data_IF_855107374321
#
_entry.id   IF_855107374321
#
_cell.length_a   1.000
_cell.length_b   1.000
_cell.length_c   1.000
_cell.angle_alpha   90.00
_cell.angle_beta   90.00
_cell.angle_gamma   90.00
#
_symmetry.space_group_name_H-M   'P 1'
#
loop_
_entity.id
_entity.type
_entity.pdbx_description
1 polymer ?
#
# COMPACT_ATOMS: atom_id res chain seq x y z
N UNK A 1 13.72 -2.25 7.28
CA UNK A 1 13.19 -2.05 6.09
C UNK A 1 13.56 -3.14 4.70
N UNK A 2 12.57 -3.70 4.04
CA UNK A 2 12.89 -4.69 2.81
C UNK A 2 12.63 -4.23 1.18
N UNK A 3 13.31 -3.63 0.64
CA UNK A 3 13.15 -3.39 -0.47
C UNK A 3 12.69 -4.91 -1.44
N UNK A 4 11.35 -5.07 -2.13
CA UNK A 4 11.29 -5.74 -2.95
C UNK A 4 10.26 -5.83 -4.32
N UNK A 5 10.30 -6.52 -5.08
CA UNK A 5 9.74 -6.57 -6.12
C UNK A 5 8.51 -7.61 -5.89
N UNK A 6 7.19 -7.26 -6.19
CA UNK A 6 5.79 -8.29 -6.35
C UNK A 6 5.35 -8.08 -7.11
N UNK A 7 4.40 -8.93 -8.22
CA UNK A 7 3.80 -9.34 -9.03
C UNK A 7 1.89 -8.62 -8.49
N UNK A 8 1.88 -8.22 -9.82
CA UNK A 8 0.63 -7.65 -9.65
C UNK A 8 0.06 -7.63 -11.67
N UNK A 9 -0.87 -8.59 -11.68
CA UNK A 9 -1.34 -8.95 -13.08
C UNK A 9 -0.35 -8.88 -14.19
N UNK A 10 1.02 -9.38 -13.62
CA UNK A 10 2.11 -9.81 -14.85
C UNK A 10 2.77 -8.89 -14.28
N UNK A 11 2.73 -8.01 -13.85
CA UNK A 11 3.55 -6.22 -13.66
C UNK A 11 4.25 -6.68 -12.15
N UNK A 12 5.46 -6.25 -12.53
CA UNK A 12 6.31 -6.23 -10.85
C UNK A 12 5.86 -4.72 -10.52
N UNK A 13 5.64 -4.59 -9.50
CA UNK A 13 5.37 -3.20 -8.77
C UNK A 13 6.53 -3.61 -7.57
N UNK A 14 7.75 -2.20 -7.37
CA UNK A 14 8.35 -2.44 -6.13
C UNK A 14 7.52 -1.72 -4.78
N UNK A 15 8.14 -2.34 -3.92
CA UNK A 15 7.45 -2.38 -2.28
C UNK A 15 8.41 -1.86 -1.52
N UNK A 16 8.57 -1.50 0.10
CA UNK A 16 9.34 -1.11 0.64
C UNK A 16 8.41 -1.92 2.02
N UNK A 17 8.69 -3.40 2.37
CA UNK A 17 8.07 -4.00 3.73
C UNK A 17 8.82 -3.25 4.95
N UNK A 18 8.04 -3.23 6.13
CA UNK A 18 8.43 -2.87 7.40
C UNK A 18 8.14 -3.80 8.16
N UNK A 19 8.99 -4.49 8.57
CA UNK A 19 8.12 -5.92 9.23
C UNK A 19 9.59 -6.83 9.93
N UNK A 20 9.89 -6.42 11.29
CA UNK A 20 10.34 -6.54 12.32
C UNK A 20 10.00 -7.97 12.88
N UNK A 21 10.22 -9.50 12.65
CA UNK A 21 9.47 -10.82 12.38
C UNK A 21 9.66 -10.65 13.98
N UNK A 22 10.65 -10.54 14.85
CA UNK A 22 10.50 -10.77 16.27
C UNK A 22 9.88 -10.00 17.25
N UNK A 23 8.96 -8.91 16.43
CA UNK A 23 7.66 -8.29 17.21
C UNK A 23 6.42 -9.14 16.78
N UNK A 24 5.89 -10.29 17.56
CA UNK A 24 4.75 -10.86 17.26
C UNK A 24 3.86 -10.26 18.09
N UNK A 25 3.24 -10.74 17.73
CA UNK A 25 1.69 -10.60 18.53
C UNK A 25 0.74 -9.61 18.04
N UNK A 26 1.12 -8.33 17.15
CA UNK A 26 0.09 -7.70 16.40
C UNK A 26 -0.74 -8.02 15.31
N UNK A 27 -1.57 -8.24 15.52
CA UNK A 27 -2.98 -9.14 14.53
C UNK A 27 -3.23 -8.73 13.05
N UNK A 28 -2.59 -7.55 13.54
CA UNK A 28 -2.51 -6.18 11.96
C UNK A 28 -1.92 -5.51 11.09
N UNK A 29 -1.82 -5.95 10.41
CA UNK A 29 -0.92 -5.12 8.98
C UNK A 29 -1.65 -4.49 8.34
N UNK A 30 -0.61 -2.88 8.12
CA UNK A 30 -1.46 -1.96 7.23
C UNK A 30 -0.38 -1.51 6.08
N UNK A 31 -1.57 -1.31 4.93
CA UNK A 31 -1.31 -1.05 3.39
C UNK A 31 -0.88 0.51 3.23
N UNK A 32 0.21 1.32 3.06
CA UNK A 32 0.02 2.60 3.18
C UNK A 32 -0.36 2.48 1.21
N UNK A 33 -1.51 3.80 1.06
CA UNK A 33 -1.24 3.79 -0.46
C UNK A 33 -1.24 5.38 -0.59
N UNK A 34 -0.23 4.96 -1.82
CA UNK A 34 0.10 6.51 -2.19
C UNK A 34 -0.63 7.65 -2.88
N UNK A 35 -0.22 8.96 -2.60
CA UNK A 35 -1.11 9.61 -3.85
C UNK A 35 -0.05 9.68 -4.64
N UNK A 36 -0.35 10.25 -5.81
CA UNK A 36 0.14 10.64 -7.02
C UNK A 36 0.65 11.52 -7.61
N UNK A 37 1.94 11.63 -8.45
CA UNK A 37 2.27 12.72 -8.41
C UNK A 37 3.55 13.56 -7.92
N UNK A 38 3.28 14.97 -7.53
CA UNK A 38 3.92 15.84 -7.01
C UNK A 38 3.76 15.56 -5.22
N UNK A 39 2.16 14.93 -4.93
CA UNK A 39 2.16 14.59 -3.68
C UNK A 39 2.50 13.12 -3.33
N UNK A 40 3.13 12.58 -4.09
CA UNK A 40 3.49 11.06 -3.85
C UNK A 40 5.19 11.31 -3.66
N UNK A 41 5.48 12.06 -4.30
CA UNK A 41 7.37 12.48 -3.53
C UNK A 41 6.96 13.63 -2.57
N UNK A 42 6.10 14.14 -2.17
CA UNK A 42 5.86 15.13 -0.67
C UNK A 42 5.71 14.12 0.70
N UNK A 43 4.89 12.96 -0.05
CA UNK A 43 4.46 12.26 1.21
C UNK A 43 5.21 10.94 1.03
N UNK A 44 6.67 11.02 0.57
CA UNK A 44 7.10 9.65 0.30
C UNK A 44 8.01 9.27 2.00
N UNK A 45 8.49 10.83 2.66
CA UNK A 45 8.91 10.50 4.11
C UNK A 45 8.28 10.53 5.03
N UNK A 46 6.98 11.58 4.82
CA UNK A 46 5.56 10.64 5.39
C UNK A 46 5.28 9.23 5.80
N UNK A 47 5.24 8.77 4.99
CA UNK A 47 5.08 7.28 4.45
C UNK A 47 6.15 6.33 4.91
N UNK A 48 7.38 6.94 5.16
CA UNK A 48 8.49 6.05 5.45
C UNK A 48 8.44 6.10 7.12
N UNK A 49 8.55 7.58 7.66
CA UNK A 49 8.15 7.25 8.86
C UNK A 49 7.37 6.96 9.50
N UNK A 50 5.63 7.05 9.28
CA UNK A 50 5.21 6.41 9.85
C UNK A 50 4.88 4.61 9.66
N UNK A 51 5.55 3.97 8.08
CA UNK A 51 5.66 2.52 8.55
C UNK A 51 6.88 2.08 9.41
N UNK A 52 7.47 2.99 9.77
CA UNK A 52 9.04 2.52 10.66
C UNK A 52 8.37 2.57 12.14
N UNK A 53 7.56 3.78 12.11
CA UNK A 53 6.73 3.92 13.56
C UNK A 53 5.76 2.51 13.82
N UNK A 54 5.25 1.91 12.99
CA UNK A 54 3.97 1.08 12.83
C UNK A 54 4.86 0.02 13.26
N UNK A 55 5.77 -0.42 12.45
CA UNK A 55 6.70 -1.77 12.64
C UNK A 55 7.31 -1.51 14.13
N UNK A 56 7.52 -0.17 14.66
CA UNK A 56 8.23 -0.73 15.89
C UNK A 56 7.28 -0.89 16.67
N UNK A 57 6.48 -0.76 16.91
CA UNK A 57 5.14 -1.05 17.81
C UNK A 57 4.46 -2.55 17.39
N UNK A 58 4.93 -3.23 16.67
CA UNK A 58 4.56 -4.27 16.29
C UNK A 58 3.47 -4.88 14.99
N UNK A 59 3.33 -3.73 14.04
CA UNK A 59 2.48 -3.61 13.00
C UNK A 59 3.48 -3.84 11.87
N UNK A 60 3.38 -4.85 11.39
CA UNK A 60 4.18 -4.74 10.03
C UNK A 60 3.51 -3.87 8.61
N UNK A 61 3.87 -3.17 7.94
CA UNK A 61 3.63 -1.72 7.06
C UNK A 61 4.20 -1.70 5.52
N UNK A 62 3.66 -2.29 4.25
CA UNK A 62 4.09 -1.87 3.36
C UNK A 62 3.60 -0.69 3.02
N UNK A 63 4.68 -0.08 2.63
CA UNK A 63 4.44 1.08 1.19
C UNK A 63 5.33 0.34 -0.54
N UNK A 64 4.05 1.23 -1.20
CA UNK A 64 4.88 0.56 -2.86
C UNK A 64 4.16 1.43 -4.04
N UNK A 65 4.94 1.81 -4.94
CA UNK A 65 4.80 2.57 -6.37
C UNK A 65 3.49 1.56 -6.97
N UNK A 66 2.57 1.99 -7.09
CA UNK A 66 1.47 1.45 -8.49
C UNK A 66 2.19 1.24 -9.96
N UNK A 67 1.90 0.86 -10.15
CA UNK A 67 2.13 0.67 -12.29
C UNK A 67 2.46 1.72 -12.31
N UNK A 68 3.89 2.00 -12.99
CA UNK A 68 4.03 3.14 -14.11
C UNK A 68 3.89 4.16 -13.17
N UNK A 69 4.23 3.85 -11.99
CA UNK A 69 4.55 5.38 -11.03
C UNK A 69 6.27 4.81 -10.31
N UNK A 70 7.31 5.33 -10.10
CA UNK A 70 7.66 5.46 -9.37
C UNK A 70 9.10 4.41 -9.82
N UNK A 71 8.95 3.09 -9.15
CA UNK A 71 10.19 2.56 -9.61
C UNK A 71 9.58 1.23 -9.49
N UNK A 72 8.53 1.35 -10.15
CA UNK A 72 7.74 0.15 -10.67
C UNK A 72 7.65 0.01 -12.05
N UNK A 73 7.13 -1.18 -12.64
CA UNK A 73 7.42 -1.22 -13.95
C UNK A 73 6.01 -0.52 -14.56
N UNK A 74 6.65 -0.32 -16.14
CA UNK A 74 5.66 0.22 -16.88
C UNK A 74 5.93 2.14 -16.91
N UNK A 75 4.69 2.26 -18.26
CA UNK A 75 4.94 3.47 -18.05
C UNK A 75 3.07 4.21 -17.53
N UNK A 76 3.50 5.33 -17.06
CA UNK A 76 2.38 5.76 -16.38
C UNK A 76 1.07 6.05 -17.45
N UNK A 77 1.22 6.42 -18.73
CA UNK A 77 0.27 6.70 -19.67
C UNK A 77 -0.40 5.23 -20.25
N UNK A 78 0.33 3.79 -19.77
CA UNK A 78 -0.24 2.22 -20.43
C UNK A 78 -1.42 2.43 -18.93
N UNK A 79 -1.46 2.82 -17.91
CA UNK A 79 -2.52 2.24 -17.16
C UNK A 79 -3.65 3.16 -16.61
N UNK A 80 -4.67 2.48 -15.60
CA UNK A 80 -5.69 3.28 -15.41
C UNK A 80 -5.92 3.11 -14.02
N UNK A 81 -7.43 3.70 -13.76
CA UNK A 81 -8.01 3.06 -12.44
C UNK A 81 -7.91 1.65 -11.91
N UNK A 82 -8.46 0.69 -12.70
CA UNK A 82 -8.64 -0.84 -13.03
C UNK A 82 -7.25 -0.93 -12.22
N UNK A 83 -5.94 -0.87 -12.93
CA UNK A 83 -4.93 -1.36 -12.94
C UNK A 83 -4.57 -0.84 -11.65
N UNK A 84 -4.68 0.06 -11.05
CA UNK A 84 -4.13 1.02 -9.64
C UNK A 84 -4.90 0.21 -8.46
N UNK A 85 -6.15 -0.41 -8.60
CA UNK A 85 -6.88 -1.14 -7.94
C UNK A 85 -6.76 -2.32 -7.59
N UNK A 86 -6.30 -3.33 -8.87
CA UNK A 86 -5.58 -4.23 -8.82
C UNK A 86 -4.09 -4.83 -8.10
N UNK A 87 -3.22 -3.16 -8.32
CA UNK A 87 -2.19 -2.65 -7.67
C UNK A 87 -2.74 -3.33 -6.52
N UNK A 88 -3.35 -2.60 -5.91
CA UNK A 88 -3.78 -2.29 -4.58
C UNK A 88 -4.17 -4.32 -3.56
N UNK A 89 -4.77 -4.94 -4.41
CA UNK A 89 -5.31 -5.87 -4.05
C UNK A 89 -3.84 -6.81 -4.30
N UNK A 90 -3.03 -6.47 -4.74
CA UNK A 90 -1.72 -7.43 -5.24
C UNK A 90 -0.84 -6.74 -3.89
N UNK A 91 -0.86 -6.01 -3.64
CA UNK A 91 0.15 -5.15 -2.49
C UNK A 91 -0.75 -5.86 -1.32
N UNK A 92 -1.73 -5.84 -0.70
CA UNK A 92 -2.45 -6.31 0.25
C UNK A 92 -2.19 -7.93 0.43
N UNK A 93 -1.78 -8.45 -0.76
CA UNK A 93 -1.87 -10.02 -0.83
C UNK A 93 -0.37 -10.21 -0.64
N UNK A 94 0.43 -9.46 -0.87
CA UNK A 94 2.23 -9.04 -0.55
C UNK A 94 2.29 -9.08 1.01
N UNK A 95 1.42 -8.52 1.57
CA UNK A 95 1.32 -7.96 2.73
C UNK A 95 1.02 -8.64 3.92
N UNK A 96 -0.19 -9.47 3.39
CA UNK A 96 -0.99 -10.65 4.52
C UNK A 96 0.35 -11.55 4.34
N UNK A 97 0.99 -12.42 3.16
CA UNK A 97 1.56 -13.58 2.88
C UNK A 97 3.07 -13.14 3.42
N UNK A 98 3.24 -11.77 3.64
CA UNK A 98 5.04 -11.70 4.49
C UNK A 98 4.37 -11.27 6.25
N UNK A 99 3.38 -10.95 6.34
CA UNK A 99 3.57 -10.34 7.84
C UNK A 99 2.57 -11.92 8.65
N UNK A 100 2.23 -12.67 7.84
CA UNK A 100 1.46 -13.74 8.41
C UNK A 100 -0.01 -13.25 9.09
N UNK A 101 -0.19 -11.84 8.80
CA UNK A 101 -1.60 -11.14 9.30
C UNK A 101 -2.64 -11.60 8.28
N UNK A 102 -3.75 -11.80 8.71
CA UNK A 102 -5.04 -12.04 7.94
C UNK A 102 -5.71 -10.51 8.31
N UNK A 103 -5.42 -9.38 8.88
CA UNK A 103 -6.24 -8.36 9.36
C UNK A 103 -5.56 -7.09 8.85
N UNK A 104 -6.64 -6.58 8.18
CA UNK A 104 -5.49 -5.23 7.10
C UNK A 104 -6.56 -3.91 7.43
N UNK A 105 -5.70 -3.54 7.31
CA UNK A 105 -5.75 -1.95 7.50
C UNK A 105 -5.03 -1.20 6.52
N UNK A 106 -5.96 -0.19 5.79
CA UNK A 106 -5.19 0.31 4.65
C UNK A 106 -5.47 1.91 5.26
N UNK A 107 -4.17 2.53 5.23
CA UNK A 107 -4.16 4.43 5.51
C UNK A 107 -3.66 4.74 3.75
N UNK A 108 -4.52 5.68 3.11
CA UNK A 108 -4.37 6.30 1.71
C UNK A 108 -4.37 7.91 2.21
N UNK A 109 -3.50 8.82 1.36
CA UNK A 109 -3.75 10.08 1.29
C UNK A 109 -3.99 10.76 -0.07
N UNK A 110 -4.47 11.60 -0.24
CA UNK A 110 -5.36 12.35 -1.19
C UNK A 110 -5.82 11.63 -1.87
N UNK A 111 -5.40 11.06 -3.10
CA UNK A 111 -5.97 9.97 -4.46
C UNK A 111 -5.39 8.50 -3.79
N UNK A 112 -4.17 8.12 -3.13
CA UNK A 112 -4.35 6.81 -2.53
C UNK A 112 -5.21 6.62 -1.43
N UNK A 113 -6.35 7.98 -0.61
CA UNK A 113 -7.35 7.39 -0.16
C UNK A 113 -8.41 7.19 -0.95
N UNK A 114 -8.70 7.68 -2.06
CA UNK A 114 -9.98 7.67 -3.05
C UNK A 114 -9.89 6.13 -3.25
N UNK A 115 -8.53 5.68 -3.92
CA UNK A 115 -7.84 4.21 -4.41
C UNK A 115 -8.35 3.15 -3.73
N UNK A 116 -8.05 3.76 -2.17
CA UNK A 116 -8.00 2.16 -1.20
C UNK A 116 -9.02 2.11 -0.37
N UNK A 117 -10.40 3.14 -1.20
CA UNK A 117 -11.63 2.83 -0.65
C UNK A 117 -12.48 2.27 -1.23
N UNK A 118 -12.44 2.93 -2.96
CA UNK A 118 -12.70 2.00 -4.12
C UNK A 118 -12.14 0.63 -4.36
N UNK A 119 -11.01 0.35 -3.76
CA UNK A 119 -10.45 -0.89 -4.06
C UNK A 119 -11.00 -1.65 -2.82
N UNK A 120 -11.35 -1.27 -1.61
CA UNK A 120 -12.44 -1.88 -0.46
C UNK A 120 -13.69 -2.56 -1.05
N UNK A 121 -14.15 -1.28 -1.77
CA UNK A 121 -15.70 -1.41 -2.14
C UNK A 121 -15.95 -2.51 -3.37
N UNK A 122 -14.86 -2.29 -4.22
CA UNK A 122 -15.22 -3.24 -5.51
C UNK A 122 -14.30 -4.14 -5.64
N UNK A 123 -12.73 -4.25 -4.90
CA UNK A 123 -12.58 -5.99 -4.82
C UNK A 123 -12.67 -6.90 -3.67
N UNK A 124 -13.15 -6.71 -2.66
CA UNK A 124 -13.61 -6.99 -1.44
C UNK A 124 -12.41 -7.72 -1.12
N UNK A 125 -11.56 -6.60 -0.73
CA UNK A 125 -10.25 -6.51 0.37
C UNK A 125 -10.14 -6.83 1.21
N UNK A 126 -11.37 -6.91 2.03
CA UNK A 126 -11.71 -7.40 3.63
C UNK A 126 -10.75 -6.60 4.40
N UNK A 127 -10.48 -5.30 4.20
CA UNK A 127 -9.99 -4.29 4.87
C UNK A 127 -10.73 -4.34 6.09
N UNK A 128 -10.05 -4.27 7.45
CA UNK A 128 -10.88 -4.23 8.95
C UNK A 128 -10.35 -3.20 9.27
N UNK A 129 -9.88 -2.05 8.84
CA UNK A 129 -10.19 -0.70 8.81
C UNK A 129 -9.54 0.20 7.58
N UNK A 130 -10.25 1.41 7.49
CA UNK A 130 -9.43 2.60 6.18
C UNK A 130 -9.41 3.99 6.80
N UNK A 131 -8.40 4.45 6.83
CA UNK A 131 -8.07 5.75 7.03
C UNK A 131 -7.72 6.38 5.77
N UNK A 132 -8.41 7.54 5.74
CA UNK A 132 -8.64 8.43 4.67
C UNK A 132 -7.93 9.45 4.65
N UNK A 133 -6.98 10.28 4.56
CA UNK A 133 -6.45 11.25 4.72
C UNK A 133 -6.62 12.36 3.71
N UNK A 134 -7.77 13.22 3.88
CA UNK A 134 -7.52 14.51 2.89
C UNK A 134 -7.90 13.95 1.20
N UNK A 135 -9.15 12.63 1.28
CA UNK A 135 -9.43 12.15 0.27
C UNK A 135 -9.59 13.34 -1.01
N UNK A 136 -9.69 12.58 -2.22
CA UNK A 136 -10.25 13.46 -3.31
C UNK A 136 -11.80 12.68 -3.65
N UNK A 137 -12.19 13.48 -3.63
CA UNK A 137 -13.66 12.87 -4.09
C UNK A 137 -14.67 13.68 -4.93
N UNK A 138 -14.56 14.23 -6.20
CA UNK A 138 -14.65 14.55 -7.16
C UNK A 138 -14.11 13.90 -8.09
#
# INVERSE_FOLDING_TARGET
>A
MTIRYFAANGRLLLGGLHHTARLHGRSAAVLLCNPFGEEAARAHRTYRVLAGRLDGRGYAALRFDYAGTGDSAGDGAEFGLSDWLDDIVAAAAELRRESGSARLVLVGLRLGATLAALATARRDLRARHLVMWDPVID
#
